data_IF_617046155333
#
_entry.id   IF_617046155333
#
_cell.length_a   1.000
_cell.length_b   1.000
_cell.length_c   1.000
_cell.angle_alpha   90.00
_cell.angle_beta   90.00
_cell.angle_gamma   90.00
#
_symmetry.space_group_name_H-M   'P 1'
#
loop_
_entity.id
_entity.type
_entity.pdbx_description
1 polymer ?
#
# COMPACT_ATOMS: atom_id res chain seq x y z
N UNK A 1 23.18 -4.89 6.10
CA UNK A 1 22.65 -5.24 4.97
C UNK A 1 23.74 -4.64 3.31
N UNK A 2 22.99 -4.88 2.45
CA UNK A 2 23.85 -3.99 1.22
C UNK A 2 22.67 -3.08 0.75
N UNK A 3 23.04 -2.14 0.12
CA UNK A 3 22.07 -0.95 -0.54
C UNK A 3 21.27 -2.10 -1.69
N UNK A 4 20.05 -2.15 -1.18
CA UNK A 4 19.20 -2.83 -2.51
C UNK A 4 18.82 -1.49 -3.15
N UNK A 5 18.43 -1.76 -4.44
CA UNK A 5 17.24 -1.10 -6.08
C UNK A 5 16.18 -1.49 -5.15
N UNK A 6 15.59 -0.33 -6.09
CA UNK A 6 14.09 -0.26 -5.96
C UNK A 6 13.42 -1.81 -6.12
N UNK A 7 13.48 -2.74 -7.30
CA UNK A 7 12.88 -3.46 -7.36
C UNK A 7 13.64 -4.86 -6.35
N UNK A 8 14.58 -4.55 -6.02
CA UNK A 8 15.12 -5.66 -5.04
C UNK A 8 14.52 -5.44 -3.38
N UNK A 9 14.02 -3.94 -3.18
CA UNK A 9 13.34 -3.66 -2.20
C UNK A 9 11.94 -4.16 -1.96
N UNK A 10 11.56 -3.77 -2.98
CA UNK A 10 9.99 -4.07 -3.38
C UNK A 10 9.42 -5.90 -3.40
N UNK A 11 10.58 -6.63 -3.49
CA UNK A 11 10.63 -8.32 -3.96
C UNK A 11 11.08 -8.45 -2.37
N UNK A 12 11.48 -7.93 -1.84
CA UNK A 12 12.68 -8.80 -0.72
C UNK A 12 11.93 -9.93 -0.02
N UNK A 13 12.28 -10.16 0.80
CA UNK A 13 11.68 -11.45 1.59
C UNK A 13 10.76 -11.07 2.63
N UNK A 14 11.51 -9.83 3.56
CA UNK A 14 11.05 -9.05 4.76
C UNK A 14 9.88 -8.42 4.38
N UNK A 15 9.53 -7.73 3.45
CA UNK A 15 8.63 -6.79 2.72
C UNK A 15 7.46 -7.55 2.32
N UNK A 16 7.45 -8.57 1.53
CA UNK A 16 6.41 -9.90 1.63
C UNK A 16 5.95 -10.23 2.94
N UNK A 17 7.12 -10.88 3.17
CA UNK A 17 6.43 -11.39 4.77
C UNK A 17 5.81 -10.47 5.76
N UNK A 18 5.96 -9.38 5.53
CA UNK A 18 4.95 -8.08 6.06
C UNK A 18 3.98 -7.46 5.92
N UNK A 19 3.44 -8.32 4.78
CA UNK A 19 2.26 -7.40 3.49
C UNK A 19 2.42 -6.05 3.56
N UNK A 20 4.06 -5.87 3.16
CA UNK A 20 4.22 -4.22 3.08
C UNK A 20 4.01 -3.78 1.65
N UNK A 21 3.77 -4.45 0.70
CA UNK A 21 3.00 -3.71 -0.62
C UNK A 21 1.31 -3.99 -0.52
N UNK A 22 0.33 -3.20 -0.42
CA UNK A 22 -0.78 -2.90 -0.39
C UNK A 22 -1.38 -3.08 -2.07
N UNK A 23 -2.71 -3.59 -2.57
CA UNK A 23 -3.12 -3.39 -3.44
C UNK A 23 -4.51 -2.85 -3.52
N UNK A 24 -4.48 -1.60 -4.22
CA UNK A 24 -6.22 -0.65 -4.26
C UNK A 24 -6.42 -0.64 -5.71
N UNK A 25 -7.71 -1.01 -5.62
CA UNK A 25 -8.83 -0.74 -7.26
C UNK A 25 -8.76 1.13 -7.14
N UNK A 26 -8.17 1.45 -7.71
CA UNK A 26 -8.05 3.15 -8.36
C UNK A 26 -9.38 2.77 -9.17
N UNK A 27 -10.22 3.88 -9.36
CA UNK A 27 -11.47 4.00 -10.36
C UNK A 27 -11.25 4.30 -11.92
N UNK A 28 -9.95 4.80 -12.22
CA UNK A 28 -8.99 5.33 -13.03
C UNK A 28 -7.65 4.55 -13.92
N UNK A 29 -7.48 3.96 -12.92
CA UNK A 29 -6.20 3.22 -12.62
C UNK A 29 -6.09 1.76 -12.61
N UNK A 30 -6.98 1.07 -12.25
CA UNK A 30 -7.22 -0.24 -12.21
C UNK A 30 -6.62 -0.62 -10.98
N UNK A 31 -5.84 -1.94 -10.56
CA UNK A 31 -5.27 -2.00 -9.21
C UNK A 31 -3.90 -1.44 -9.35
N UNK A 32 -3.39 -0.66 -8.37
CA UNK A 32 -2.21 -0.11 -7.94
C UNK A 32 -1.51 -0.44 -7.29
N UNK A 33 -0.33 -0.86 -6.88
CA UNK A 33 0.49 -0.71 -5.97
C UNK A 33 0.80 0.17 -4.74
N UNK A 34 0.66 0.01 -3.66
CA UNK A 34 1.51 1.59 -2.79
C UNK A 34 1.84 0.28 -1.45
N UNK A 35 2.60 1.23 -1.10
CA UNK A 35 3.51 1.22 0.52
C UNK A 35 2.31 1.15 1.63
N UNK A 36 2.45 0.42 2.23
CA UNK A 36 1.43 0.00 3.26
C UNK A 36 2.32 0.59 4.68
N UNK A 37 1.51 0.76 5.77
CA UNK A 37 1.78 0.84 7.15
C UNK A 37 3.46 0.10 7.37
N UNK A 38 3.83 0.24 8.34
CA UNK A 38 4.98 -0.55 8.20
C UNK A 38 4.60 -0.92 9.57
N UNK A 39 3.88 -0.72 10.39
CA UNK A 39 3.39 -1.13 11.81
C UNK A 39 2.52 -2.02 11.58
N UNK A 40 2.38 -3.59 11.81
CA UNK A 40 1.26 -4.41 12.21
C UNK A 40 0.62 -4.90 13.52
N UNK A 41 -0.57 -4.21 13.66
CA UNK A 41 -1.16 -4.23 14.96
C UNK A 41 -1.94 -5.69 14.94
N UNK A 42 -2.03 -6.18 16.08
CA UNK A 42 -2.63 -7.43 16.29
C UNK A 42 -3.86 -7.18 16.55
N UNK A 43 -4.15 -6.19 17.43
CA UNK A 43 -5.18 -6.22 17.94
C UNK A 43 -6.54 -5.33 17.25
N UNK A 44 -5.88 -4.43 16.02
CA UNK A 44 -6.72 -3.75 14.83
C UNK A 44 -5.68 -3.69 14.12
N UNK A 45 -5.84 -4.28 13.20
CA UNK A 45 -5.18 -4.63 11.72
C UNK A 45 -5.18 -3.25 10.76
N UNK A 46 -4.25 -3.04 10.29
CA UNK A 46 -4.70 -1.35 9.63
C UNK A 46 -5.53 -2.38 8.59
N UNK A 47 -6.56 -1.76 7.56
CA UNK A 47 -7.44 -2.01 6.79
C UNK A 47 -7.27 -0.54 5.66
N UNK A 48 -6.76 -0.82 4.04
CA UNK A 48 -7.02 -0.20 3.26
C UNK A 48 -8.03 -0.20 2.58
N UNK A 49 -8.97 0.26 2.62
CA UNK A 49 -10.29 0.65 2.19
C UNK A 49 -10.70 1.32 0.86
N UNK A 50 -10.03 2.54 0.71
CA UNK A 50 -10.48 3.18 -0.40
C UNK A 50 -8.80 3.75 -1.41
N UNK A 51 -8.82 4.07 -2.09
CA UNK A 51 -7.76 4.41 -3.29
C UNK A 51 -7.72 5.60 -2.96
N UNK A 52 -6.68 6.98 -2.90
CA UNK A 52 -6.98 8.14 -2.86
C UNK A 52 -8.01 8.67 -4.18
N UNK A 53 -8.74 9.46 -3.23
CA UNK A 53 -9.35 10.19 -3.73
C UNK A 53 -9.46 11.10 -5.09
N UNK A 54 -10.37 11.23 -6.41
CA UNK A 54 -10.01 11.75 -7.43
C UNK A 54 -10.06 13.03 -7.05
N UNK A 55 -10.15 14.49 -7.79
CA UNK A 55 -10.19 15.68 -7.66
C UNK A 55 -11.28 16.23 -7.74
N UNK A 56 -11.71 16.65 -6.33
CA UNK A 56 -13.38 16.82 -6.01
C UNK A 56 -14.28 16.01 -5.82
N UNK A 57 -13.62 14.72 -5.21
CA UNK A 57 -14.72 13.27 -5.22
C UNK A 57 -15.14 13.56 -3.77
N UNK A 58 -14.85 14.08 -3.01
CA UNK A 58 -15.87 14.50 -1.65
C UNK A 58 -15.81 16.02 -1.14
N UNK A 59 -15.83 16.67 -2.25
CA UNK A 59 -16.17 18.57 -2.20
C UNK A 59 -17.47 18.61 -2.02
N UNK A 60 -18.47 17.63 -2.00
CA UNK A 60 -20.21 18.49 -2.02
C UNK A 60 -20.67 16.82 -0.98
N UNK A 61 -20.11 16.26 -0.36
CA UNK A 61 -19.83 15.25 0.98
C UNK A 61 -20.22 16.70 2.02
#
# INVERSE_FOLDING_TARGET
>A
GPINRLPETLNHPQHRARNFIVELEHPLLGIVKSLGNPINFSDTPVSYRLPPPLLGEHTTD
#
